data_IF_857656007294
#
_entry.id   IF_857656007294
#
_cell.length_a   1.000
_cell.length_b   1.000
_cell.length_c   1.000
_cell.angle_alpha   90.00
_cell.angle_beta   90.00
_cell.angle_gamma   90.00
#
_symmetry.space_group_name_H-M   'P 1'
#
loop_
_entity.id
_entity.type
_entity.pdbx_description
1 polymer ?
#
# COMPACT_ATOMS: atom_id res chain seq x y z
N UNK A 1 -49.82 29.92 -56.77
CA UNK A 1 -49.63 30.62 -56.03
C UNK A 1 -48.73 29.81 -54.75
N UNK A 2 -47.55 29.83 -54.87
CA UNK A 2 -47.25 28.77 -53.62
C UNK A 2 -46.59 29.32 -52.48
N UNK A 3 -47.05 28.62 -51.35
CA UNK A 3 -46.86 29.20 -49.83
C UNK A 3 -45.53 28.29 -49.41
N UNK A 4 -44.48 29.39 -49.31
CA UNK A 4 -43.22 28.71 -48.41
C UNK A 4 -43.27 28.33 -47.45
N UNK A 5 -43.20 26.93 -46.72
CA UNK A 5 -43.43 26.87 -45.14
C UNK A 5 -41.71 26.82 -44.91
N UNK A 6 -41.23 27.78 -43.88
CA UNK A 6 -40.04 27.51 -43.16
C UNK A 6 -40.66 26.61 -42.21
N UNK A 7 -39.37 25.51 -42.20
CA UNK A 7 -39.39 24.59 -41.44
C UNK A 7 -38.18 25.13 -41.20
N UNK A 8 -38.47 25.92 -39.49
CA UNK A 8 -37.07 25.60 -38.69
C UNK A 8 -36.18 24.61 -38.09
N UNK A 9 -35.87 24.05 -38.82
CA UNK A 9 -35.07 23.30 -38.32
C UNK A 9 -34.44 23.37 -37.12
N UNK A 10 -34.50 23.74 -35.96
CA UNK A 10 -34.03 24.02 -34.33
C UNK A 10 -32.61 22.95 -34.77
N UNK A 11 -31.83 23.59 -35.05
CA UNK A 11 -29.97 22.65 -34.84
C UNK A 11 -29.81 22.87 -33.21
N UNK A 12 -30.15 21.75 -32.80
CA UNK A 12 -29.51 21.21 -31.59
C UNK A 12 -28.27 20.96 -31.83
N UNK A 13 -27.56 21.79 -31.32
CA UNK A 13 -25.77 21.57 -31.54
C UNK A 13 -25.45 21.05 -29.94
N UNK A 14 -25.70 19.59 -30.29
CA UNK A 14 -24.77 18.97 -29.17
C UNK A 14 -23.41 18.82 -29.73
N UNK A 15 -22.91 19.95 -28.37
CA UNK A 15 -21.92 20.23 -28.56
C UNK A 15 -21.08 19.15 -27.97
N UNK A 16 -20.48 18.16 -28.80
CA UNK A 16 -19.96 17.17 -27.62
C UNK A 16 -18.96 18.07 -26.56
N UNK A 17 -19.74 18.16 -24.98
CA UNK A 17 -19.39 18.65 -24.34
C UNK A 17 -18.24 17.87 -23.98
N UNK A 18 -16.43 18.75 -23.98
CA UNK A 18 -15.60 18.31 -24.18
C UNK A 18 -15.29 17.23 -22.80
N UNK A 19 -14.95 16.50 -22.34
CA UNK A 19 -15.16 15.50 -21.62
C UNK A 19 -13.52 15.02 -20.94
N UNK A 20 -12.93 15.06 -19.34
CA UNK A 20 -12.03 14.51 -18.46
C UNK A 20 -11.78 13.14 -19.10
N UNK A 21 -12.59 12.53 -19.55
CA UNK A 21 -12.19 11.19 -19.76
C UNK A 21 -11.53 11.01 -20.59
N UNK A 22 -10.05 10.05 -19.95
CA UNK A 22 -8.83 10.28 -20.24
C UNK A 22 -7.58 10.89 -20.56
N UNK A 23 -7.96 12.35 -20.52
CA UNK A 23 -7.50 13.92 -20.58
C UNK A 23 -6.96 14.16 -19.12
N UNK A 24 -7.04 13.52 -17.90
CA UNK A 24 -6.50 14.04 -16.22
C UNK A 24 -5.00 14.06 -16.77
N UNK A 25 -4.41 15.21 -15.80
CA UNK A 25 -3.23 15.61 -16.15
C UNK A 25 -2.24 15.89 -17.48
N UNK A 26 -2.91 15.62 -18.23
CA UNK A 26 -2.36 16.55 -19.89
C UNK A 26 -2.06 17.80 -20.04
N UNK A 27 -0.99 18.12 -20.07
CA UNK A 27 -1.00 19.92 -21.00
C UNK A 27 -1.87 20.54 -21.29
N UNK A 28 -1.49 22.11 -21.38
CA UNK A 28 -2.59 22.86 -21.41
C UNK A 28 -2.68 22.48 -23.37
N UNK A 29 -4.10 22.23 -23.88
CA UNK A 29 -4.38 21.84 -25.54
C UNK A 29 -5.73 23.19 -26.00
N UNK A 30 -4.98 23.77 -26.59
CA UNK A 30 -5.57 24.91 -27.26
C UNK A 30 -6.62 24.61 -28.29
N UNK A 31 -6.48 23.24 -28.60
CA UNK A 31 -8.00 23.03 -29.62
C UNK A 31 -8.57 22.58 -28.61
N UNK A 32 -9.05 22.73 -27.49
CA UNK A 32 -10.13 21.82 -26.74
C UNK A 32 -10.89 23.38 -26.19
N UNK A 33 -12.21 23.00 -25.69
CA UNK A 33 -12.91 24.23 -24.91
C UNK A 33 -13.01 24.15 -23.68
N UNK A 34 -12.51 23.19 -22.97
CA UNK A 34 -11.92 22.94 -21.63
C UNK A 34 -10.77 22.51 -21.18
N UNK A 35 -10.11 22.57 -20.22
CA UNK A 35 -9.02 21.91 -19.82
C UNK A 35 -9.18 20.84 -18.96
N UNK A 36 -8.03 19.66 -18.64
CA UNK A 36 -8.28 19.15 -17.98
C UNK A 36 -6.77 19.08 -16.97
N UNK A 37 -6.08 19.96 -16.88
CA UNK A 37 -4.64 20.20 -16.19
C UNK A 37 -5.36 20.58 -14.99
N UNK A 38 -4.19 20.12 -13.84
CA UNK A 38 -4.39 20.89 -12.40
C UNK A 38 -4.58 22.33 -13.15
N UNK A 39 -4.15 23.29 -13.55
CA UNK A 39 -4.19 24.91 -13.43
C UNK A 39 -5.51 25.19 -13.76
N UNK A 40 -6.42 24.45 -14.56
CA UNK A 40 -7.45 24.97 -15.25
C UNK A 40 -8.94 25.61 -13.87
N UNK A 41 -8.41 24.77 -13.02
CA UNK A 41 -9.15 25.25 -11.59
C UNK A 41 -8.82 26.79 -11.16
N UNK A 42 -7.50 27.33 -11.58
CA UNK A 42 -6.97 28.70 -11.66
C UNK A 42 -7.28 29.60 -12.22
N UNK A 43 -7.63 28.94 -13.72
CA UNK A 43 -8.10 29.74 -14.86
C UNK A 43 -9.77 30.11 -15.02
N UNK A 44 -10.46 28.92 -14.49
CA UNK A 44 -11.86 28.82 -14.39
C UNK A 44 -12.16 27.92 -15.75
N UNK A 45 -11.40 27.20 -16.54
CA UNK A 45 -11.88 26.51 -17.89
C UNK A 45 -12.01 25.22 -18.04
N UNK A 46 -11.95 24.40 -16.44
CA UNK A 46 -12.10 23.35 -16.48
C UNK A 46 -13.29 22.59 -17.39
N UNK A 47 -13.28 21.53 -17.84
CA UNK A 47 -14.51 20.47 -18.18
C UNK A 47 -15.00 20.92 -17.12
N UNK A 48 -16.40 19.87 -17.17
CA UNK A 48 -17.76 20.31 -16.25
C UNK A 48 -18.10 18.90 -15.83
N UNK A 49 -17.00 17.58 -16.17
CA UNK A 49 -16.39 16.78 -15.77
C UNK A 49 -15.44 16.74 -14.63
N UNK A 50 -14.73 17.54 -14.57
CA UNK A 50 -13.01 17.83 -14.20
C UNK A 50 -13.03 17.44 -12.88
N UNK A 51 -13.97 17.97 -11.94
CA UNK A 51 -13.62 17.77 -10.65
C UNK A 51 -14.37 16.26 -10.30
N UNK A 52 -15.48 15.75 -11.19
CA UNK A 52 -15.59 14.35 -10.65
C UNK A 52 -13.93 13.32 -11.22
N UNK A 53 -13.90 13.49 -12.56
CA UNK A 53 -12.80 12.67 -12.87
C UNK A 53 -11.56 12.56 -12.85
N UNK A 54 -11.05 14.08 -12.58
CA UNK A 54 -9.91 14.67 -12.03
C UNK A 54 -9.14 14.58 -10.75
N UNK A 55 -10.26 14.99 -10.02
CA UNK A 55 -10.11 15.70 -8.82
C UNK A 55 -10.33 14.33 -7.76
N UNK A 56 -10.54 13.40 -8.34
CA UNK A 56 -10.46 11.83 -7.24
C UNK A 56 -9.25 10.92 -7.77
N UNK A 57 -8.31 11.73 -8.26
CA UNK A 57 -7.04 11.04 -8.86
C UNK A 57 -5.65 10.78 -7.45
N UNK A 58 -6.14 11.10 -6.22
CA UNK A 58 -5.77 11.01 -5.04
C UNK A 58 -6.05 10.09 -4.04
N UNK A 59 -4.77 9.88 -3.71
CA UNK A 59 -4.91 8.70 -2.02
C UNK A 59 -4.87 9.40 -1.03
N UNK A 60 -4.72 10.38 -1.15
CA UNK A 60 -5.74 11.32 0.42
C UNK A 60 -6.98 10.81 0.95
N UNK A 61 -6.63 9.96 2.05
CA UNK A 61 -7.36 9.27 2.93
C UNK A 61 -7.88 8.02 2.11
N UNK A 62 -7.37 7.64 1.18
CA UNK A 62 -7.68 6.43 0.54
C UNK A 62 -6.14 5.51 0.50
N UNK A 63 -5.24 5.88 0.92
CA UNK A 63 -4.36 4.41 0.79
C UNK A 63 -4.26 3.64 1.81
N UNK A 64 -4.32 2.54 1.00
CA UNK A 64 -4.90 1.11 1.57
C UNK A 64 -5.83 0.24 1.37
N UNK A 65 -7.03 1.03 0.79
CA UNK A 65 -8.58 0.84 0.33
C UNK A 65 -8.82 -0.32 -0.43
N UNK A 66 -9.90 -1.22 0.01
CA UNK A 66 -9.79 -2.21 -0.64
C UNK A 66 -9.90 -1.90 -2.07
N UNK A 67 -9.87 -3.05 -2.86
CA UNK A 67 -9.97 -2.86 -4.57
C UNK A 67 -11.62 -2.20 -5.16
N UNK A 68 -11.86 -1.00 -5.55
CA UNK A 68 -13.21 -0.35 -6.05
C UNK A 68 -12.80 0.01 -7.47
N UNK A 69 -13.44 -0.81 -8.68
CA UNK A 69 -13.40 -0.95 -9.68
C UNK A 69 -14.76 0.74 -10.14
N UNK A 70 -15.65 1.34 -8.75
CA UNK A 70 -15.94 2.83 -9.75
C UNK A 70 -14.80 3.67 -9.28
N UNK A 71 -13.77 3.72 -9.11
CA UNK A 71 -12.68 4.55 -8.82
C UNK A 71 -11.38 4.52 -9.88
N UNK A 72 -11.36 5.83 -11.12
CA UNK A 72 -10.85 6.45 -12.24
C UNK A 72 -9.29 5.54 -11.70
N UNK A 73 -8.94 4.77 -10.18
CA UNK A 73 -7.48 4.78 -10.10
C UNK A 73 -7.17 4.00 -8.57
N UNK A 74 -6.81 3.28 -8.51
CA UNK A 74 -6.68 2.92 -7.48
C UNK A 74 -5.57 3.03 -6.10
N UNK A 75 -5.42 2.75 -4.47
CA UNK A 75 -4.70 2.89 -3.63
C UNK A 75 -4.27 1.90 -3.36
N UNK A 76 -4.29 1.07 -3.39
CA UNK A 76 -4.37 -0.40 -2.72
C UNK A 76 -2.66 -0.72 -2.90
N UNK A 77 -1.92 -1.61 -2.84
CA UNK A 77 -0.83 -2.56 -2.79
C UNK A 77 -0.72 -3.45 -3.95
N UNK A 78 -1.83 -3.41 -4.70
CA UNK A 78 -2.34 -4.51 -5.68
C UNK A 78 -1.80 -3.73 -6.90
N UNK A 79 -2.22 -2.09 -6.64
CA UNK A 79 -2.46 -0.98 -8.18
C UNK A 79 -1.12 -1.31 -8.54
N UNK A 80 0.02 -1.49 -8.08
CA UNK A 80 1.48 -1.23 -8.97
C UNK A 80 1.88 -2.85 -9.71
N UNK A 81 0.99 -3.42 -9.73
CA UNK A 81 0.90 -5.10 -10.17
C UNK A 81 0.03 -4.62 -11.41
N UNK A 82 -1.21 -3.93 -11.41
CA UNK A 82 -2.41 -3.87 -11.96
C UNK A 82 -1.79 -2.20 -13.28
N UNK A 83 -0.75 -1.48 -12.73
CA UNK A 83 -0.87 -0.04 -13.53
C UNK A 83 -1.91 0.87 -13.30
N UNK A 84 -3.00 0.52 -12.36
CA UNK A 84 -4.01 1.71 -12.07
C UNK A 84 -4.19 2.27 -11.05
N UNK A 85 -2.69 2.38 -10.40
CA UNK A 85 -2.29 3.49 -9.02
C UNK A 85 -2.89 4.98 -9.56
N UNK A 86 -3.30 5.58 -8.49
CA UNK A 86 -3.45 7.04 -8.49
C UNK A 86 -2.30 7.70 -8.93
N UNK A 87 -1.97 9.11 -9.29
CA UNK A 87 -0.50 9.39 -9.71
C UNK A 87 0.31 9.99 -7.97
N UNK A 88 -0.76 10.08 -7.08
CA UNK A 88 0.00 10.47 -5.92
C UNK A 88 0.25 9.44 -5.11
N UNK A 89 0.10 8.21 -5.70
CA UNK A 89 0.35 6.96 -4.68
C UNK A 89 1.47 6.34 -3.82
N UNK A 90 2.61 6.76 -4.54
CA UNK A 90 3.99 6.56 -4.11
C UNK A 90 4.28 7.72 -3.04
N UNK A 91 3.59 9.23 -3.21
CA UNK A 91 4.30 10.17 -2.49
C UNK A 91 3.12 10.53 -1.24
N UNK A 92 2.64 9.92 -1.41
CA UNK A 92 1.37 9.62 0.07
C UNK A 92 1.66 8.00 0.97
N UNK A 93 1.96 6.98 0.00
CA UNK A 93 2.70 5.84 1.10
C UNK A 93 4.43 6.10 1.61
N UNK A 94 4.97 7.13 0.96
CA UNK A 94 6.20 7.52 1.86
C UNK A 94 6.01 8.57 2.79
N UNK A 95 4.64 8.84 3.35
CA UNK A 95 4.25 9.64 4.33
C UNK A 95 3.39 8.85 5.32
N UNK A 96 3.04 7.72 4.94
CA UNK A 96 2.56 7.03 6.12
C UNK A 96 3.64 6.17 7.24
N UNK A 97 2.97 5.69 8.00
CA UNK A 97 3.85 4.78 9.29
C UNK A 97 4.07 3.47 8.38
N UNK A 98 5.48 3.05 8.91
CA UNK A 98 5.59 2.20 8.80
C UNK A 98 5.43 0.93 9.49
N UNK A 99 5.29 -0.75 9.17
CA UNK A 99 4.73 -2.04 10.12
C UNK A 99 6.18 -1.93 11.16
N UNK A 100 5.80 -1.63 12.47
CA UNK A 100 6.48 -1.83 13.19
C UNK A 100 6.36 -3.25 13.41
N UNK A 101 7.15 -4.10 14.28
CA UNK A 101 6.46 -5.51 14.93
C UNK A 101 5.70 -6.67 14.09
N UNK A 102 6.71 -7.43 12.75
CA UNK A 102 5.33 -8.29 12.35
C UNK A 102 6.49 -9.71 12.14
N UNK A 103 6.31 -10.24 12.81
CA UNK A 103 7.42 -11.28 12.98
C UNK A 103 6.95 -13.06 12.86
N UNK A 104 5.71 -13.43 12.96
CA UNK A 104 5.05 -14.62 12.89
C UNK A 104 4.63 -14.90 11.39
N UNK A 105 4.92 -16.33 11.56
CA UNK A 105 4.67 -16.76 9.59
C UNK A 105 3.27 -17.01 9.91
N UNK A 106 2.78 -17.70 11.02
CA UNK A 106 1.48 -18.03 11.21
C UNK A 106 0.69 -16.52 10.66
N UNK A 107 0.54 -15.29 11.61
CA UNK A 107 0.06 -14.36 11.43
C UNK A 107 0.14 -13.46 10.16
N UNK A 108 1.39 -13.60 9.19
CA UNK A 108 2.09 -13.52 7.86
C UNK A 108 0.63 -14.50 6.50
N UNK A 109 0.66 -15.79 7.34
CA UNK A 109 -0.28 -16.36 6.31
C UNK A 109 -1.70 -16.40 6.41
N UNK A 110 -1.90 -15.99 7.93
CA UNK A 110 -3.39 -15.51 7.76
C UNK A 110 -3.75 -14.15 7.33
N UNK A 111 -2.82 -12.81 7.05
CA UNK A 111 -3.22 -11.87 6.44
C UNK A 111 -2.88 -11.74 4.94
N UNK A 112 -2.09 -13.19 4.55
CA UNK A 112 -1.52 -13.29 2.67
C UNK A 112 -3.19 -13.26 2.79
N UNK A 113 -3.25 -14.55 3.48
CA UNK A 113 -4.66 -15.41 3.05
C UNK A 113 -5.92 -14.43 2.73
N UNK A 114 -6.10 -12.89 3.86
CA UNK A 114 -6.86 -11.86 3.22
C UNK A 114 -6.99 -11.05 2.74
N UNK A 115 -5.50 -11.05 1.78
CA UNK A 115 -5.20 -10.17 1.10
C UNK A 115 -4.86 -8.66 1.75
N UNK A 116 -4.41 -8.72 2.84
CA UNK A 116 -3.90 -7.91 3.59
C UNK A 116 -2.11 -7.24 3.37
N UNK A 117 -1.47 -8.84 2.96
CA UNK A 117 -0.29 -8.92 2.89
C UNK A 117 0.22 -8.68 1.02
N UNK A 118 0.56 -8.00 0.93
CA UNK A 118 1.88 -8.09 -0.32
C UNK A 118 3.45 -8.35 0.08
N UNK A 119 3.43 -9.91 -0.25
CA UNK A 119 5.14 -10.28 -0.46
C UNK A 119 5.83 -9.77 -1.92
N UNK A 120 6.82 -9.07 -0.98
CA UNK A 120 7.84 -8.48 -2.07
C UNK A 120 9.05 -9.51 -2.65
N UNK A 121 9.14 -10.22 -1.94
CA UNK A 121 10.49 -11.14 -1.96
C UNK A 121 11.43 -11.15 -0.74
N UNK A 122 12.17 -12.28 -0.64
CA UNK A 122 12.93 -11.98 0.90
C UNK A 122 14.13 -11.45 0.54
N UNK A 123 14.37 -10.74 2.11
CA UNK A 123 15.82 -10.47 1.72
C UNK A 123 17.36 -11.02 2.42
N UNK A 124 17.04 -12.25 2.98
CA UNK A 124 17.54 -13.23 3.49
C UNK A 124 16.81 -14.14 3.79
N UNK A 125 17.79 -15.93 4.05
CA UNK A 125 17.25 -17.16 4.22
C UNK A 125 18.22 -17.57 4.98
N UNK A 126 18.04 -18.51 5.92
CA UNK A 126 18.67 -19.41 6.87
C UNK A 126 18.27 -20.35 6.74
N UNK A 127 19.09 -21.62 6.56
CA UNK A 127 18.75 -22.96 5.97
C UNK A 127 19.55 -23.89 7.15
N UNK A 128 19.46 -25.15 7.47
CA UNK A 128 18.03 -25.73 7.76
C UNK A 128 17.36 -25.23 8.73
N UNK A 129 17.43 -23.96 9.32
CA UNK A 129 16.59 -23.09 10.20
C UNK A 129 15.45 -23.12 10.04
N UNK A 130 14.81 -22.72 8.71
CA UNK A 130 13.83 -22.43 7.46
C UNK A 130 13.51 -21.04 8.16
N UNK A 131 14.66 -19.95 8.26
CA UNK A 131 14.34 -18.50 8.57
C UNK A 131 14.10 -18.00 7.30
N UNK A 132 13.10 -16.85 7.32
CA UNK A 132 13.39 -16.41 6.36
C UNK A 132 13.09 -14.05 6.91
N UNK A 133 13.57 -13.76 6.57
CA UNK A 133 13.60 -12.32 6.16
C UNK A 133 13.25 -11.89 4.74
N UNK A 134 12.07 -11.39 5.14
CA UNK A 134 10.78 -10.60 3.79
C UNK A 134 11.16 -9.46 3.84
N UNK A 135 10.57 -8.85 2.57
CA UNK A 135 9.80 -7.33 2.09
C UNK A 135 8.48 -7.28 2.17
N UNK A 136 7.90 -6.99 2.88
CA UNK A 136 6.19 -6.70 2.53
C UNK A 136 5.51 -5.62 3.14
N UNK A 137 4.36 -5.05 2.01
CA UNK A 137 3.30 -4.18 2.83
C UNK A 137 2.17 -5.03 3.35
N UNK A 138 1.86 -4.27 4.50
CA UNK A 138 0.97 -5.01 5.58
C UNK A 138 0.31 -3.66 5.51
N UNK A 139 -1.41 -3.97 5.12
CA UNK A 139 -2.30 -3.01 4.87
C UNK A 139 -1.89 -2.21 4.04
N UNK A 140 -1.23 -2.48 3.13
CA UNK A 140 -0.52 -1.49 2.37
C UNK A 140 0.79 -0.59 3.01
N UNK A 141 0.90 -0.85 4.44
CA UNK A 141 2.24 -0.08 4.60
C UNK A 141 3.24 -0.74 4.55
N UNK A 142 4.47 -0.34 4.03
CA UNK A 142 5.61 -0.71 4.24
C UNK A 142 6.13 -1.48 5.17
N UNK A 143 6.62 -2.38 4.95
CA UNK A 143 7.66 -3.34 5.52
C UNK A 143 9.03 -3.10 4.89
N UNK A 144 9.80 -3.07 5.16
CA UNK A 144 11.34 -2.84 4.59
C UNK A 144 12.62 -4.15 5.06
N UNK A 145 11.76 -4.80 6.27
CA UNK A 145 12.53 -5.98 6.55
C UNK A 145 11.69 -6.82 8.15
N UNK A 146 11.17 -7.94 8.04
CA UNK A 146 10.68 -8.63 9.16
C UNK A 146 11.24 -9.94 8.73
N UNK A 147 11.47 -10.64 9.72
CA UNK A 147 12.34 -12.20 9.77
C UNK A 147 11.14 -12.57 10.99
N UNK A 148 11.21 -14.20 10.43
CA UNK A 148 10.53 -15.18 11.19
C UNK A 148 11.05 -16.15 10.89
N UNK A 149 10.45 -17.51 11.70
CA UNK A 149 10.69 -18.92 11.57
C UNK A 149 9.23 -19.17 10.42
N UNK A 150 9.79 -20.25 9.75
CA UNK A 150 8.85 -20.90 8.76
C UNK A 150 8.62 -21.95 9.35
N UNK A 151 7.38 -22.74 9.53
CA UNK A 151 6.77 -24.07 9.73
C UNK A 151 7.01 -24.57 11.03
N UNK A 152 7.50 -23.37 11.91
CA UNK A 152 7.28 -23.80 13.34
C UNK A 152 6.30 -23.78 13.90
N UNK A 153 6.34 -24.11 15.44
CA UNK A 153 4.79 -24.15 16.09
C UNK A 153 4.90 -22.58 17.14
N UNK A 154 3.35 -21.92 17.29
CA UNK A 154 3.43 -20.87 17.93
C UNK A 154 4.23 -21.36 19.68
N UNK A 155 3.89 -22.20 19.92
CA UNK A 155 5.30 -23.00 21.52
C UNK A 155 6.37 -22.97 20.92
N UNK A 156 7.16 -23.15 19.88
CA UNK A 156 8.09 -22.63 19.73
C UNK A 156 9.07 -21.48 19.77
N UNK A 157 7.85 -20.83 18.93
CA UNK A 157 8.55 -19.35 19.18
C UNK A 157 8.17 -18.82 20.47
N UNK A 158 7.19 -18.42 21.30
CA UNK A 158 7.23 -18.53 22.60
C UNK A 158 7.87 -19.27 23.44
N UNK A 159 8.64 -20.00 23.33
CA UNK A 159 9.34 -20.57 24.11
C UNK A 159 10.98 -20.28 24.26
N UNK A 160 11.31 -19.76 22.99
CA UNK A 160 12.86 -19.33 22.43
C UNK A 160 12.52 -17.70 22.73
N UNK A 161 11.70 -17.03 22.69
CA UNK A 161 11.81 -15.89 22.76
C UNK A 161 11.57 -14.95 24.13
N UNK A 162 10.82 -16.64 25.14
CA UNK A 162 10.85 -15.73 26.72
C UNK A 162 11.98 -15.92 27.40
N UNK A 163 12.76 -17.54 26.85
CA UNK A 163 13.89 -18.09 27.41
C UNK A 163 14.97 -16.43 26.94
N UNK A 164 15.25 -15.80 26.09
CA UNK A 164 15.99 -14.80 25.44
C UNK A 164 15.94 -13.69 26.30
N UNK A 165 14.32 -12.76 26.33
CA UNK A 165 13.85 -11.77 27.12
C UNK A 165 14.43 -12.52 28.72
N UNK A 166 13.93 -13.31 29.28
CA UNK A 166 14.31 -13.98 30.60
C UNK A 166 16.34 -14.09 31.12
N UNK A 167 17.29 -14.36 29.55
CA UNK A 167 18.32 -14.50 30.20
C UNK A 167 19.01 -13.24 29.36
N UNK A 168 18.60 -12.46 28.45
CA UNK A 168 19.66 -11.46 27.39
C UNK A 168 18.35 -10.29 27.06
N UNK A 169 17.59 -9.68 27.90
CA UNK A 169 16.46 -8.71 27.47
C UNK A 169 17.51 -7.18 26.91
N UNK A 170 16.96 -7.02 25.96
CA UNK A 170 17.25 -6.09 25.10
C UNK A 170 18.56 -6.61 24.20
N UNK A 171 19.12 -7.01 24.35
CA UNK A 171 20.09 -7.88 23.57
C UNK A 171 20.06 -8.99 22.80
N UNK A 172 20.80 -9.17 21.79
CA UNK A 172 21.52 -10.69 21.30
C UNK A 172 21.42 -11.85 21.51
N UNK A 173 20.44 -13.03 21.73
CA UNK A 173 20.77 -14.07 22.36
C UNK A 173 21.32 -14.89 21.33
N UNK A 174 21.93 -15.50 21.20
CA UNK A 174 22.55 -15.84 20.40
C UNK A 174 22.80 -17.60 21.25
N UNK A 175 22.61 -18.60 20.47
CA UNK A 175 22.26 -20.38 20.33
C UNK A 175 22.38 -20.94 19.35
N UNK A 176 23.15 -22.25 19.40
CA UNK A 176 23.28 -23.20 18.29
C UNK A 176 21.93 -24.49 18.07
N UNK A 177 21.07 -24.16 17.04
CA UNK A 177 19.99 -25.01 16.70
C UNK A 177 20.36 -26.17 15.78
N UNK A 178 20.03 -27.31 15.44
CA UNK A 178 20.79 -28.12 14.38
C UNK A 178 21.83 -27.96 13.41
N UNK A 179 22.56 -27.55 13.98
CA UNK A 179 24.25 -27.33 13.71
C UNK A 179 24.39 -25.78 13.26
N UNK A 180 23.22 -24.98 13.34
CA UNK A 180 23.07 -23.87 13.10
C UNK A 180 23.20 -22.65 13.98
N UNK A 181 24.02 -21.93 14.13
CA UNK A 181 23.84 -20.47 15.15
C UNK A 181 22.61 -19.60 14.62
N UNK A 182 22.00 -19.34 15.77
CA UNK A 182 20.53 -18.55 15.60
C UNK A 182 20.80 -17.72 16.88
N UNK A 183 20.42 -16.46 15.95
CA UNK A 183 20.58 -14.86 17.30
C UNK A 183 19.16 -14.54 17.30
N UNK A 184 18.53 -14.44 18.45
CA UNK A 184 17.30 -14.07 18.34
C UNK A 184 17.41 -12.21 19.39
N UNK A 185 16.76 -11.39 18.60
CA UNK A 185 17.04 -9.89 19.15
C UNK A 185 15.17 -10.31 20.12
N UNK A 186 15.39 -9.54 21.61
CA UNK A 186 14.60 -9.73 22.40
C UNK A 186 14.20 -7.96 22.79
N UNK A 187 13.24 -7.20 22.74
CA UNK A 187 13.01 -5.93 23.42
C UNK A 187 11.79 -5.82 24.66
N UNK A 188 11.63 -5.15 25.62
CA UNK A 188 11.09 -5.18 26.55
C UNK A 188 10.23 -3.19 26.41
N UNK A 189 9.03 -3.49 27.01
CA UNK A 189 8.13 -2.49 26.93
C UNK A 189 9.23 -1.35 27.47
N UNK A 190 9.27 -0.14 27.44
CA UNK A 190 10.45 0.96 27.75
C UNK A 190 9.39 1.99 28.64
N UNK A 191 9.38 2.32 29.84
CA UNK A 191 8.68 2.62 30.34
C UNK A 191 8.21 1.74 31.95
N UNK A 192 8.19 0.55 31.22
CA UNK A 192 7.07 -0.14 32.58
C UNK A 192 8.01 -0.91 33.49
N UNK A 193 7.50 -1.22 34.49
CA UNK A 193 8.32 -1.89 35.52
C UNK A 193 8.34 -3.24 35.70
N UNK A 194 9.49 -4.43 35.87
CA UNK A 194 9.38 -5.26 35.25
C UNK A 194 9.47 -5.89 33.78
N UNK A 195 10.13 -6.83 33.71
CA UNK A 195 10.34 -7.24 32.45
C UNK A 195 8.57 -7.70 31.87
N UNK A 196 8.78 -7.12 30.54
CA UNK A 196 7.55 -7.19 29.66
C UNK A 196 7.90 -7.06 28.44
N UNK A 197 7.65 -8.35 27.49
CA UNK A 197 8.64 -8.35 26.05
C UNK A 197 7.39 -7.88 25.20
N UNK A 198 8.09 -6.31 24.43
CA UNK A 198 7.55 -5.32 23.28
C UNK A 198 7.47 -6.86 21.86
N UNK A 199 8.50 -7.03 21.15
CA UNK A 199 8.87 -7.80 20.62
C UNK A 199 10.14 -8.51 20.87
N UNK A 200 9.35 -9.52 19.86
CA UNK A 200 10.94 -11.09 19.65
C UNK A 200 11.00 -11.22 18.40
N UNK A 201 12.30 -11.32 17.54
CA UNK A 201 12.33 -12.00 16.35
C UNK A 201 13.92 -12.53 16.02
N UNK A 202 14.35 -13.40 15.46
CA UNK A 202 15.27 -13.86 14.97
C UNK A 202 15.76 -12.98 13.50
N UNK A 203 16.92 -13.11 14.36
CA UNK A 203 17.89 -11.59 13.62
C UNK A 203 18.56 -12.39 12.19
N UNK A 204 18.58 -12.07 11.12
CA UNK A 204 19.04 -12.75 10.12
C UNK A 204 19.34 -11.93 8.91
#
# INVERSE_FOLDING_TARGET
>A
MWTIVFLLCAVTSSVWADSCAGRCGAGLDPSKTCQCNTQCTTFGDCCGDYYALCTQQTCNGRCNAALDNTKPCQCNSACVNYGDCCPDYQSRLARLPKVSGFHNWIQFYLEEKKGAINYQGWVSRSQPLNIVAARFTWNGLSKAKGSFFVGVSPEFDLAIYTACALTRPNSGCSFTMAGTSLNIQTYDVAHKSGLQVATAYPNI
#
